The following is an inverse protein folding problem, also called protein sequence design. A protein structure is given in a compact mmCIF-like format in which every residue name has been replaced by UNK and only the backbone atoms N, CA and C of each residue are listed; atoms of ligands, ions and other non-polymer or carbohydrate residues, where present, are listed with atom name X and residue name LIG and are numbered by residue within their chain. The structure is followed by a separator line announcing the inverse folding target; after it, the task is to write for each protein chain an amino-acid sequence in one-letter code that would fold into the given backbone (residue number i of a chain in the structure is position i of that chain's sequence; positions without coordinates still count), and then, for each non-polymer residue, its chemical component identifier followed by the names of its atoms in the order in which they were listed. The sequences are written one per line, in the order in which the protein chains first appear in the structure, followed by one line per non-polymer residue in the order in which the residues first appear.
data_IF_345120381822
#
_entry.id   IF_345120381822
#
_cell.length_a   1.000
_cell.length_b   1.000
_cell.length_c   1.000
_cell.angle_alpha   90.00
_cell.angle_beta   90.00
_cell.angle_gamma   90.00
#
_symmetry.space_group_name_H-M   'P 1'
#
loop_
_entity.id
_entity.type
_entity.pdbx_description
1 polymer ?
#
# COMPACT_ATOMS: atom_id res chain seq x y z
N UNK A 1 -20.02 -69.11 26.87
CA UNK A 1 -21.02 -68.42 26.20
C UNK A 1 -21.98 -67.81 27.53
N UNK A 2 -21.36 -66.50 27.87
CA UNK A 2 -22.50 -65.11 28.11
C UNK A 2 -22.11 -64.14 27.84
N UNK A 3 -22.80 -62.90 27.46
CA UNK A 3 -22.66 -62.30 26.54
C UNK A 3 -21.71 -61.35 26.93
N UNK A 4 -20.97 -60.26 25.68
CA UNK A 4 -20.18 -58.79 26.09
C UNK A 4 -20.80 -57.44 25.89
N UNK A 5 -20.72 -57.02 26.92
CA UNK A 5 -20.95 -55.89 27.24
C UNK A 5 -19.96 -54.87 27.62
N UNK A 6 -19.26 -54.43 26.73
CA UNK A 6 -18.09 -53.60 26.79
C UNK A 6 -18.57 -51.72 26.22
N UNK A 7 -19.50 -51.18 26.88
CA UNK A 7 -19.91 -49.84 26.61
C UNK A 7 -18.28 -49.13 27.13
N UNK A 8 -17.38 -48.91 26.61
CA UNK A 8 -16.86 -47.89 26.59
C UNK A 8 -16.27 -47.29 24.85
N UNK A 9 -16.78 -46.84 25.00
CA UNK A 9 -16.71 -45.79 23.56
C UNK A 9 -16.36 -44.56 24.48
N UNK A 10 -14.93 -44.09 24.40
CA UNK A 10 -14.52 -42.70 24.88
C UNK A 10 -13.34 -42.10 25.53
N UNK A 11 -12.44 -42.74 24.16
CA UNK A 11 -11.24 -42.22 24.47
C UNK A 11 -10.72 -41.19 23.41
N UNK A 12 -11.93 -41.18 22.24
CA UNK A 12 -11.63 -39.90 21.07
C UNK A 12 -12.03 -38.43 21.95
N UNK A 13 -11.72 -37.94 22.74
CA UNK A 13 -11.64 -36.47 22.81
C UNK A 13 -10.55 -36.69 24.06
N UNK A 14 -9.31 -35.48 23.78
CA UNK A 14 -8.76 -34.89 24.37
C UNK A 14 -7.72 -34.41 23.42
N UNK A 15 -8.53 -33.63 22.43
CA UNK A 15 -8.36 -33.01 21.87
C UNK A 15 -8.43 -31.25 22.86
N UNK A 16 -7.24 -31.32 23.02
CA UNK A 16 -6.79 -29.86 24.18
C UNK A 16 -7.40 -29.06 23.22
N UNK A 17 -8.48 -28.77 23.79
CA UNK A 17 -8.68 -26.63 23.53
C UNK A 17 -7.89 -25.97 23.66
N UNK A 18 -7.36 -25.82 22.75
CA UNK A 18 -6.08 -24.39 23.11
C UNK A 18 -6.35 -23.75 22.16
N UNK A 19 -7.33 -23.62 21.12
CA UNK A 19 -7.62 -22.77 19.86
C UNK A 19 -8.65 -21.79 19.90
N UNK A 20 -9.41 -21.34 20.84
CA UNK A 20 -10.92 -20.60 21.16
C UNK A 20 -9.88 -19.33 21.22
N UNK A 21 -8.78 -18.23 21.04
CA UNK A 21 -8.61 -17.40 21.01
C UNK A 21 -9.03 -16.65 19.76
N UNK A 22 -9.41 -14.93 20.19
CA UNK A 22 -9.89 -14.39 19.15
C UNK A 22 -9.07 -14.04 18.18
N UNK A 23 -7.48 -14.21 18.21
CA UNK A 23 -6.60 -14.29 17.14
C UNK A 23 -6.28 -15.53 16.13
N UNK A 24 -6.70 -16.63 17.05
CA UNK A 24 -6.72 -17.79 16.22
C UNK A 24 -7.80 -18.28 15.17
N UNK A 25 -9.08 -17.76 15.68
CA UNK A 25 -9.77 -16.88 14.72
C UNK A 25 -9.97 -16.34 14.02
N UNK A 26 -9.38 -15.30 13.67
CA UNK A 26 -8.78 -14.34 13.16
C UNK A 26 -8.26 -14.84 11.82
N UNK A 27 -7.22 -15.52 12.28
CA UNK A 27 -5.84 -15.87 11.47
C UNK A 27 -6.76 -17.43 11.05
N UNK A 28 -7.46 -17.79 10.34
CA UNK A 28 -8.32 -19.32 9.94
C UNK A 28 -9.21 -18.27 9.54
N UNK A 29 -9.92 -17.22 9.46
CA UNK A 29 -10.24 -16.17 8.60
C UNK A 29 -9.39 -15.47 7.25
N UNK A 30 -9.02 -14.76 7.47
CA UNK A 30 -8.23 -14.24 6.55
C UNK A 30 -6.83 -15.64 5.64
N UNK A 31 -6.12 -14.92 5.02
CA UNK A 31 -5.51 -15.66 3.83
C UNK A 31 -4.39 -16.72 4.22
N UNK A 32 -4.40 -18.05 4.01
CA UNK A 32 -3.09 -18.52 4.72
C UNK A 32 -2.01 -18.04 4.41
N UNK A 33 -0.97 -18.82 4.74
CA UNK A 33 0.86 -18.37 4.77
C UNK A 33 1.05 -17.87 3.40
N UNK A 34 1.07 -19.68 2.44
CA UNK A 34 1.50 -19.49 1.38
C UNK A 34 0.65 -18.45 0.47
N UNK A 35 -0.75 -17.67 0.33
CA UNK A 35 -1.61 -17.07 -0.14
C UNK A 35 -1.16 -15.76 0.11
N UNK A 36 -0.97 -15.39 0.87
CA UNK A 36 -0.55 -14.41 1.92
C UNK A 36 1.07 -13.59 1.15
N UNK A 37 1.67 -14.47 1.37
CA UNK A 37 3.11 -14.68 0.84
C UNK A 37 3.35 -14.15 -0.19
N UNK A 38 2.58 -14.97 -1.73
CA UNK A 38 1.98 -14.74 -3.15
C UNK A 38 1.33 -13.16 -2.94
N UNK A 39 0.33 -12.90 -2.44
CA UNK A 39 -0.16 -11.16 -2.35
C UNK A 39 0.82 -10.47 -2.00
N UNK A 40 1.17 -10.25 -1.08
CA UNK A 40 2.11 -9.60 -0.51
C UNK A 40 3.63 -9.36 -1.86
N UNK A 41 3.99 -10.39 -2.06
CA UNK A 41 5.21 -10.58 -3.40
C UNK A 41 4.36 -9.39 -4.36
N UNK A 42 3.07 -9.93 -4.66
CA UNK A 42 2.85 -9.18 -5.72
C UNK A 42 2.12 -7.72 -5.54
N UNK A 43 1.75 -7.38 -4.81
CA UNK A 43 1.62 -5.74 -4.26
C UNK A 43 2.89 -5.05 -4.36
N UNK A 44 3.56 -5.41 -3.91
CA UNK A 44 5.06 -5.32 -3.75
C UNK A 44 5.53 -4.89 -4.88
N UNK A 45 5.60 -6.00 -5.81
CA UNK A 45 6.02 -5.62 -7.48
C UNK A 45 5.18 -4.50 -8.14
N UNK A 46 3.87 -4.27 -7.61
CA UNK A 46 3.04 -3.72 -8.52
C UNK A 46 3.09 -2.08 -7.92
N UNK A 47 3.45 -1.92 -6.64
CA UNK A 47 3.61 -0.66 -6.01
C UNK A 47 4.62 0.44 -6.28
N UNK A 48 5.63 -0.46 -6.57
CA UNK A 48 7.29 0.46 -7.06
C UNK A 48 7.13 0.97 -8.73
N UNK A 49 7.41 2.15 -8.74
CA UNK A 49 7.57 2.92 -9.72
C UNK A 49 8.66 2.09 -10.56
N UNK A 50 8.99 2.21 -12.27
CA UNK A 50 9.56 2.15 -12.62
C UNK A 50 10.89 2.99 -12.62
N UNK A 51 12.27 2.97 -13.07
CA UNK A 51 13.17 3.98 -13.56
C UNK A 51 12.97 5.05 -14.43
N UNK A 52 12.00 4.39 -15.70
CA UNK A 52 11.92 5.29 -16.47
C UNK A 52 10.36 5.44 -16.73
N UNK A 53 9.87 5.59 -15.57
CA UNK A 53 8.52 6.47 -15.03
C UNK A 53 8.63 7.75 -15.82
N UNK A 54 7.63 8.11 -16.79
CA UNK A 54 7.31 9.81 -16.53
C UNK A 54 6.09 10.49 -16.03
N UNK A 55 6.04 10.77 -14.94
CA UNK A 55 5.04 11.55 -14.10
C UNK A 55 4.53 12.57 -14.60
N UNK A 56 3.04 13.02 -14.50
CA UNK A 56 2.54 13.83 -14.31
C UNK A 56 3.48 15.43 -14.65
N UNK A 57 3.57 16.24 -16.01
CA UNK A 57 4.19 16.98 -15.92
C UNK A 57 5.53 17.10 -16.82
N UNK A 58 6.10 15.60 -16.95
CA UNK A 58 7.19 15.92 -17.91
C UNK A 58 6.66 14.68 -18.87
N UNK A 59 7.91 14.88 -19.62
CA UNK A 59 7.87 14.42 -20.98
C UNK A 59 9.56 13.63 -21.40
N UNK A 60 9.35 12.78 -22.07
CA UNK A 60 10.59 11.90 -22.05
C UNK A 60 11.12 12.42 -23.38
N UNK A 61 10.39 13.31 -24.49
CA UNK A 61 10.75 13.55 -25.75
C UNK A 61 10.88 15.49 -25.38
N UNK A 62 11.92 16.12 -25.87
CA UNK A 62 11.60 18.04 -26.07
C UNK A 62 10.90 18.36 -27.22
N UNK A 63 10.60 17.67 -28.39
CA UNK A 63 10.11 17.96 -29.48
C UNK A 63 8.91 17.45 -29.55
N UNK A 64 8.46 17.19 -28.82
CA UNK A 64 6.49 16.16 -28.54
C UNK A 64 5.46 17.73 -29.56
N UNK A 65 5.78 18.71 -29.67
CA UNK A 65 4.78 19.44 -29.84
C UNK A 65 5.61 20.91 -30.53
N UNK A 66 4.70 21.23 -31.16
CA UNK A 66 4.84 23.10 -31.84
C UNK A 66 5.13 24.16 -30.65
N UNK A 67 6.00 25.20 -30.80
CA UNK A 67 6.72 26.08 -29.26
C UNK A 67 5.64 26.65 -28.61
N UNK A 68 4.68 26.86 -29.23
CA UNK A 68 3.14 27.45 -28.65
C UNK A 68 3.06 26.82 -27.18
N UNK A 69 2.68 25.18 -27.28
CA UNK A 69 2.13 24.55 -26.05
C UNK A 69 3.19 24.48 -25.19
N UNK A 70 4.71 24.58 -25.51
CA UNK A 70 5.80 24.10 -24.29
C UNK A 70 5.15 24.86 -22.98
N UNK A 71 5.21 26.71 -23.21
CA UNK A 71 4.97 27.20 -22.33
C UNK A 71 3.65 27.19 -21.41
N UNK A 72 2.91 26.69 -21.87
CA UNK A 72 1.74 26.14 -21.17
C UNK A 72 1.70 24.80 -20.11
N UNK A 73 2.27 24.15 -21.39
CA UNK A 73 3.08 22.71 -20.48
C UNK A 73 3.98 22.86 -19.40
N UNK A 74 4.78 23.90 -19.03
CA UNK A 74 5.32 24.99 -18.13
C UNK A 74 5.05 24.90 -17.31
N UNK A 75 4.02 25.59 -17.19
CA UNK A 75 2.65 26.29 -16.41
C UNK A 75 2.18 25.44 -15.70
N UNK A 76 1.63 24.31 -16.12
CA UNK A 76 1.07 23.25 -15.85
C UNK A 76 1.96 22.30 -14.88
N UNK A 77 3.61 22.02 -15.19
CA UNK A 77 4.54 21.48 -13.97
C UNK A 77 4.62 22.41 -12.83
N UNK A 78 4.76 23.87 -13.25
CA UNK A 78 4.48 24.94 -12.08
C UNK A 78 3.87 25.09 -11.03
N UNK A 79 2.49 24.49 -11.85
CA UNK A 79 0.89 24.44 -10.75
C UNK A 79 1.55 23.07 -10.33
N UNK A 80 1.74 21.70 -11.00
CA UNK A 80 2.01 20.76 -9.85
C UNK A 80 2.78 20.78 -8.87
N UNK A 81 3.73 21.47 -8.89
CA UNK A 81 5.24 21.89 -7.31
C UNK A 81 4.12 22.36 -6.38
N UNK A 82 3.28 23.47 -6.85
CA UNK A 82 2.23 24.63 -5.52
C UNK A 82 1.37 23.32 -4.98
N UNK A 83 0.85 22.49 -5.99
CA UNK A 83 -0.25 21.15 -5.57
C UNK A 83 0.82 20.12 -4.42
N UNK A 84 1.85 19.84 -4.92
CA UNK A 84 2.87 18.84 -3.60
C UNK A 84 2.93 19.99 -2.77
N UNK A 85 3.50 20.89 -2.53
CA UNK A 85 3.72 22.02 -0.79
C UNK A 85 2.11 22.08 -0.35
N UNK A 86 1.22 22.28 -0.83
CA UNK A 86 -0.37 22.39 -0.60
C UNK A 86 -0.37 20.86 0.26
N UNK A 87 -0.43 20.17 -0.65
CA UNK A 87 -0.91 18.18 0.26
C UNK A 87 0.66 18.28 1.01
N UNK A 88 1.46 18.58 0.91
CA UNK A 88 2.25 18.77 2.29
C UNK A 88 2.14 19.17 3.44
N UNK A 89 1.53 20.34 3.15
CA UNK A 89 0.99 21.27 4.37
C UNK A 89 -0.27 20.95 4.89
N UNK A 90 -1.49 20.04 4.13
CA UNK A 90 -2.36 19.41 4.61
C UNK A 90 -1.81 18.03 5.35
N UNK A 91 -0.93 18.01 5.29
CA UNK A 91 -0.03 17.00 5.84
C UNK A 91 0.14 16.89 7.00
N UNK A 92 0.47 17.93 7.43
CA UNK A 92 0.97 19.03 8.88
C UNK A 92 0.22 19.06 9.82
N UNK A 93 -0.71 19.72 9.10
CA UNK A 93 -2.12 20.13 9.42
C UNK A 93 -2.79 19.09 10.35
N UNK A 94 -2.55 19.12 11.88
CA UNK A 94 -3.36 18.52 13.24
C UNK A 94 -5.07 18.51 12.91
N UNK A 95 -5.69 19.30 12.13
CA UNK A 95 -6.89 19.61 11.84
C UNK A 95 -7.31 18.38 11.07
N UNK A 96 -6.94 18.07 10.17
CA UNK A 96 -6.87 16.97 9.21
C UNK A 96 -6.43 15.77 9.40
N UNK A 97 -7.08 14.96 10.66
CA UNK A 97 -6.93 13.68 11.19
C UNK A 97 -6.95 12.94 10.01
N UNK A 98 -7.73 12.65 9.20
CA UNK A 98 -7.55 12.25 7.72
C UNK A 98 -6.40 11.86 6.87
N UNK A 99 -5.47 13.09 6.91
CA UNK A 99 -4.36 12.88 5.86
C UNK A 99 -3.45 12.23 6.96
N UNK A 100 -3.17 11.51 8.32
CA UNK A 100 -2.43 11.11 8.97
C UNK A 100 -3.05 9.87 9.42
N UNK A 101 -3.91 9.79 10.34
CA UNK A 101 -4.62 8.89 10.73
C UNK A 101 -4.13 8.16 11.98
N UNK A 102 -4.37 7.15 12.67
CA UNK A 102 -3.90 6.53 14.29
C UNK A 102 -2.70 6.34 13.92
N UNK A 103 -2.35 5.31 12.29
CA UNK A 103 -1.48 4.72 11.85
C UNK A 103 -0.01 6.16 11.32
N UNK A 104 0.30 7.39 11.99
CA UNK A 104 0.93 8.37 11.78
C UNK A 104 1.64 8.22 10.33
N UNK A 105 0.18 7.46 9.48
CA UNK A 105 0.91 7.50 8.19
C UNK A 105 0.60 8.77 7.20
N UNK A 106 1.59 9.61 6.34
CA UNK A 106 0.64 10.87 5.77
C UNK A 106 0.45 10.17 4.42
N UNK A 107 -0.74 11.33 3.80
CA UNK A 107 -1.34 10.85 2.43
C UNK A 107 -0.51 11.66 1.67
N UNK A 108 0.26 10.63 0.71
CA UNK A 108 1.22 11.38 -0.50
C UNK A 108 0.70 10.25 -1.68
N UNK A 109 -0.23 9.74 -1.65
CA UNK A 109 -0.72 8.88 -2.71
C UNK A 109 -1.25 9.99 -4.03
N UNK A 110 -1.45 10.81 -3.57
CA UNK A 110 -2.01 11.76 -4.84
C UNK A 110 -1.02 13.38 -4.88
N UNK A 111 0.36 13.06 -4.49
CA UNK A 111 1.37 13.72 -4.06
C UNK A 111 1.72 13.91 -5.73
N UNK A 112 2.58 15.45 -6.38
CA UNK A 112 3.10 14.97 -7.82
C UNK A 112 4.22 14.53 -7.21
N UNK A 113 4.70 13.27 -8.22
CA UNK A 113 6.11 13.06 -8.46
C UNK A 113 6.87 14.34 -9.45
N UNK A 114 7.05 15.45 -9.08
CA UNK A 114 7.88 16.32 -9.82
C UNK A 114 9.06 15.91 -9.76
N UNK A 115 9.81 15.44 -11.17
CA UNK A 115 11.57 15.37 -11.02
C UNK A 115 11.82 16.93 -10.50
N UNK A 116 12.08 17.38 -9.17
CA UNK A 116 13.02 17.96 -8.92
C UNK A 116 14.25 18.02 -10.09
N UNK A 117 14.71 18.66 -10.21
CA UNK A 117 15.96 18.47 -11.38
C UNK A 117 17.07 18.02 -9.69
N UNK A 118 16.87 17.65 -9.05
CA UNK A 118 17.60 17.04 -7.98
C UNK A 118 17.18 15.85 -7.50
N UNK A 119 17.82 14.55 -8.39
CA UNK A 119 17.44 13.41 -8.16
C UNK A 119 17.68 13.38 -6.74
N UNK A 120 17.05 13.49 -5.64
CA UNK A 120 17.16 12.66 -4.05
C UNK A 120 17.12 11.29 -4.10
N UNK A 121 18.23 10.41 -4.43
CA UNK A 121 17.78 9.24 -4.27
C UNK A 121 17.39 8.21 -2.91
N UNK A 122 16.20 8.46 -2.97
CA UNK A 122 15.73 7.52 -1.61
C UNK A 122 14.06 8.15 -1.65
N UNK A 123 13.36 8.92 -2.73
CA UNK A 123 11.99 9.28 -2.72
C UNK A 123 11.12 8.57 -3.71
N UNK A 124 11.40 7.49 -3.57
CA UNK A 124 10.32 6.75 -4.42
C UNK A 124 9.75 5.38 -3.65
N UNK A 125 8.79 6.00 -2.90
CA UNK A 125 8.07 4.76 -2.54
C UNK A 125 7.46 3.47 -2.88
#
# INVERSE_FOLDING_TARGET
MVAGDDHRGGAAQVVQHHDDTEEYAELRTIAGQLRTLLGISLIEILSKHSDDEVYLGQRDTPEWTLDTANEEFRQFGDRLVGIKARIAEMNRDSRLRNCTGPARLRYTLLSPNTSDGYHEPGAKL
#
